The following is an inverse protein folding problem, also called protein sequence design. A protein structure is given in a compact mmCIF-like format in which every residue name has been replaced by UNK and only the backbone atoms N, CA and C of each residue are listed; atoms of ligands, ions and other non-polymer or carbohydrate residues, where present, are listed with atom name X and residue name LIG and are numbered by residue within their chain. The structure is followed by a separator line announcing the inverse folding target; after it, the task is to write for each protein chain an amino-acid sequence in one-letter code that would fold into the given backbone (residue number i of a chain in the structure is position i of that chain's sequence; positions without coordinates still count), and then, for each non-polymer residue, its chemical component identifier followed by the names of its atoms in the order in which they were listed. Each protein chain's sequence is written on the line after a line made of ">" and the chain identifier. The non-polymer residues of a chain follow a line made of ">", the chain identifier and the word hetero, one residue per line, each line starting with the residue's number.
data_IF_404352324308
#
_entry.id   IF_404352324308
#
_cell.length_a   1.000
_cell.length_b   1.000
_cell.length_c   1.000
_cell.angle_alpha   90.00
_cell.angle_beta   90.00
_cell.angle_gamma   90.00
#
_symmetry.space_group_name_H-M   'P 1'
#
loop_
_entity.id
_entity.type
_entity.pdbx_description
1 polymer ?
#
# COMPACT_ATOMS: atom_id res chain seq x y z
N UNK A 1 -48.40 -31.76 3.96
CA UNK A 1 -47.19 -31.59 3.12
C UNK A 1 -46.21 -30.98 1.99
N UNK A 2 -45.34 -30.21 2.23
CA UNK A 2 -44.68 -29.61 1.14
C UNK A 2 -45.36 -28.06 1.27
N UNK A 3 -44.38 -26.42 1.35
CA UNK A 3 -44.01 -25.88 0.76
C UNK A 3 -43.17 -24.92 1.50
N UNK A 4 -41.72 -25.74 1.56
CA UNK A 4 -40.26 -24.63 2.29
C UNK A 4 -39.22 -24.98 1.44
N UNK A 5 -39.25 -24.70 0.61
CA UNK A 5 -37.56 -24.81 -0.48
C UNK A 5 -37.65 -23.79 -1.13
N UNK A 6 -38.52 -22.29 -0.95
CA UNK A 6 -37.90 -21.26 -2.03
C UNK A 6 -36.93 -20.53 -1.49
N UNK A 7 -36.98 -20.46 -0.38
CA UNK A 7 -36.54 -19.19 0.66
C UNK A 7 -34.23 -19.71 0.47
N UNK A 8 -34.12 -20.62 0.19
CA UNK A 8 -32.58 -20.70 0.56
C UNK A 8 -31.93 -20.45 -0.94
N UNK A 9 -32.32 -20.51 -1.80
CA UNK A 9 -31.67 -20.09 -3.02
C UNK A 9 -31.49 -18.97 -3.23
N UNK A 10 -32.29 -18.18 -2.58
CA UNK A 10 -32.44 -16.21 -2.86
C UNK A 10 -30.90 -15.67 -2.26
N UNK A 11 -31.08 -16.72 -0.62
CA UNK A 11 -29.90 -15.81 0.13
C UNK A 11 -28.49 -15.76 -0.41
N UNK A 12 -28.23 -17.15 -1.48
CA UNK A 12 -27.27 -17.32 -1.82
C UNK A 12 -26.65 -16.89 -3.24
N UNK A 13 -27.69 -16.02 -3.91
CA UNK A 13 -27.11 -15.33 -5.00
C UNK A 13 -26.91 -13.97 -4.72
N UNK A 14 -27.63 -13.03 -3.73
CA UNK A 14 -27.15 -12.30 -3.01
C UNK A 14 -25.76 -12.43 -2.29
N UNK A 15 -25.46 -13.23 -1.35
CA UNK A 15 -24.00 -13.09 -1.38
C UNK A 15 -22.90 -13.01 -1.87
N UNK A 16 -23.47 -13.77 -3.07
CA UNK A 16 -22.07 -13.48 -4.37
C UNK A 16 -22.01 -12.57 -4.60
N UNK A 17 -23.02 -11.43 -5.31
CA UNK A 17 -22.74 -10.21 -5.74
C UNK A 17 -22.25 -9.49 -4.89
N UNK A 18 -22.46 -9.53 -3.56
CA UNK A 18 -21.87 -8.42 -2.40
C UNK A 18 -20.10 -9.44 -2.36
N UNK A 19 -19.88 -10.26 -2.25
CA UNK A 19 -18.58 -10.50 -2.40
C UNK A 19 -17.84 -9.75 -3.64
N UNK A 20 -18.37 -9.90 -5.17
CA UNK A 20 -17.55 -9.37 -6.24
C UNK A 20 -17.65 -7.83 -5.99
N UNK A 21 -18.67 -7.11 -5.69
CA UNK A 21 -18.31 -5.75 -5.72
C UNK A 21 -16.96 -5.27 -4.69
N UNK A 22 -16.88 -6.38 -3.42
CA UNK A 22 -15.95 -5.97 -2.18
C UNK A 22 -14.45 -6.32 -2.96
N UNK A 23 -14.28 -6.97 -4.03
CA UNK A 23 -13.32 -7.62 -4.54
C UNK A 23 -12.31 -6.28 -5.62
N UNK A 24 -13.21 -5.38 -6.20
CA UNK A 24 -12.84 -4.34 -7.16
C UNK A 24 -12.11 -3.17 -6.40
N UNK A 25 -12.07 -2.79 -5.04
CA UNK A 25 -11.90 -1.74 -4.39
C UNK A 25 -10.37 -2.17 -4.20
N UNK A 26 -9.47 -3.47 -4.37
CA UNK A 26 -7.72 -3.33 -3.81
C UNK A 26 -7.40 -3.03 -5.09
N UNK A 27 -7.93 -2.90 -6.13
CA UNK A 27 -6.78 -2.70 -7.59
C UNK A 27 -6.31 -1.53 -8.01
N UNK A 28 -7.00 -0.47 -6.85
CA UNK A 28 -7.36 0.78 -7.27
C UNK A 28 -5.45 1.50 -6.55
N UNK A 29 -4.93 0.70 -5.40
CA UNK A 29 -3.92 0.85 -4.72
C UNK A 29 -2.91 0.86 -5.22
N UNK A 30 -2.46 0.58 -6.48
CA UNK A 30 -1.10 0.52 -7.31
C UNK A 30 -1.31 1.77 -8.13
N UNK A 31 -0.71 2.53 -7.34
CA UNK A 31 -0.47 4.06 -7.49
C UNK A 31 1.20 4.27 -8.82
N UNK A 32 0.57 4.19 -9.88
CA UNK A 32 1.73 4.21 -10.98
C UNK A 32 2.70 5.20 -10.70
N UNK A 33 4.14 5.27 -10.73
CA UNK A 33 4.89 6.64 -10.32
C UNK A 33 4.24 7.66 -11.28
N UNK A 34 4.34 8.69 -10.91
CA UNK A 34 4.29 10.10 -11.19
C UNK A 34 5.01 10.10 -12.83
N UNK A 35 4.64 10.35 -13.84
CA UNK A 35 5.23 10.10 -15.00
C UNK A 35 6.11 11.71 -14.92
N UNK A 36 6.93 12.15 -15.68
CA UNK A 36 8.25 13.07 -15.28
C UNK A 36 9.11 12.96 -13.91
N UNK A 37 9.02 12.42 -13.27
CA UNK A 37 10.13 12.49 -12.18
C UNK A 37 10.99 11.74 -12.75
N UNK A 38 12.37 12.59 -12.47
CA UNK A 38 13.94 12.30 -12.78
C UNK A 38 14.30 11.85 -11.31
N UNK A 39 14.98 10.74 -10.85
CA UNK A 39 15.55 10.31 -9.67
C UNK A 39 17.00 10.28 -10.33
N UNK A 40 18.07 11.11 -8.93
CA UNK A 40 19.21 11.06 -9.30
C UNK A 40 19.97 11.06 -7.59
N UNK A 41 20.79 10.65 -7.59
CA UNK A 41 21.44 10.01 -6.68
C UNK A 41 21.87 11.48 -5.86
N UNK A 42 21.65 12.25 -4.15
CA UNK A 42 22.77 13.08 -3.87
C UNK A 42 23.23 12.73 -3.44
N UNK A 43 23.59 11.73 -2.54
CA UNK A 43 24.42 10.93 -1.48
C UNK A 43 24.79 9.40 -2.03
N UNK A 44 26.18 8.84 -1.94
CA UNK A 44 25.98 7.80 -2.27
C UNK A 44 26.21 6.73 -1.31
N UNK A 45 26.54 5.48 -0.68
CA UNK A 45 28.01 5.03 0.05
C UNK A 45 27.19 5.37 1.09
N UNK A 46 26.20 5.47 1.72
CA UNK A 46 25.70 5.74 3.60
C UNK A 46 25.68 3.97 3.32
N UNK A 47 25.62 3.87 5.00
CA UNK A 47 25.54 2.80 5.78
C UNK A 47 24.50 2.77 6.61
N UNK A 48 23.44 2.25 5.81
CA UNK A 48 21.85 2.22 6.57
C UNK A 48 21.41 3.31 7.05
N UNK A 49 21.06 4.57 6.52
CA UNK A 49 20.56 5.58 6.50
C UNK A 49 19.09 5.34 7.17
N UNK A 50 19.01 6.32 8.28
CA UNK A 50 18.03 6.23 8.96
C UNK A 50 16.79 6.42 8.94
N UNK A 51 17.16 8.29 8.76
CA UNK A 51 16.59 9.51 8.45
C UNK A 51 17.35 10.51 8.02
N UNK A 52 16.50 12.12 7.53
CA UNK A 52 17.17 12.79 6.79
C UNK A 52 16.29 14.21 6.85
N UNK A 53 17.41 15.40 7.15
CA UNK A 53 16.54 16.68 7.48
C UNK A 53 17.24 17.64 6.72
N UNK A 54 16.72 18.83 6.31
CA UNK A 54 17.38 19.77 5.58
C UNK A 54 17.10 21.21 6.11
N UNK A 55 18.24 21.83 6.51
CA UNK A 55 18.61 23.24 7.17
C UNK A 55 18.22 24.12 6.12
N UNK A 56 18.04 25.55 6.69
CA UNK A 56 17.22 26.48 6.03
C UNK A 56 18.03 27.06 4.99
N UNK A 57 19.84 26.85 5.34
CA UNK A 57 20.88 27.05 4.23
C UNK A 57 20.99 26.05 3.00
N UNK A 58 19.80 25.55 2.53
CA UNK A 58 20.35 23.94 1.86
C UNK A 58 20.84 23.16 1.80
N UNK A 59 21.26 22.83 3.27
CA UNK A 59 22.06 21.81 3.45
C UNK A 59 21.33 20.26 4.06
N UNK A 60 22.04 19.30 3.67
CA UNK A 60 21.27 18.15 4.42
C UNK A 60 22.00 17.41 5.58
N UNK A 61 21.27 16.89 5.81
CA UNK A 61 21.59 15.97 7.34
C UNK A 61 20.98 14.65 6.76
N UNK A 62 21.57 13.63 7.47
CA UNK A 62 21.34 12.36 7.62
C UNK A 62 21.78 12.07 9.03
N UNK A 63 21.36 10.56 9.47
CA UNK A 63 21.72 9.97 10.57
C UNK A 63 21.65 8.29 9.80
N UNK A 64 23.05 7.86 10.38
CA UNK A 64 23.17 6.39 9.95
C UNK A 64 22.66 5.65 11.55
N UNK A 65 22.05 3.91 11.07
CA UNK A 65 21.56 3.13 11.99
C UNK A 65 22.58 2.82 12.86
N UNK A 66 23.42 2.41 13.75
CA UNK A 66 24.53 1.82 14.13
C UNK A 66 23.77 0.35 14.83
N UNK A 67 24.41 -0.61 14.47
CA UNK A 67 23.94 -1.98 14.76
C UNK A 67 22.84 -2.75 14.23
N UNK A 68 22.96 -3.84 15.26
CA UNK A 68 21.67 -4.79 15.37
C UNK A 68 20.89 -4.79 16.38
N UNK A 69 20.05 -4.86 16.97
CA UNK A 69 18.75 -5.10 17.85
C UNK A 69 19.11 -6.57 18.10
N UNK A 70 19.21 -7.67 18.68
CA UNK A 70 19.36 -8.75 18.86
C UNK A 70 18.70 -9.49 20.14
#
# INVERSE_FOLDING_TARGET
>A
MSTNRTHRTRTRVIAGLVALAAGTVGIAGCRTAPAGLTVSTAVGSLNRPWDIAFTPGRGMLFTEKVGRIK
#
